data_IF_184083751976
#
_entry.id   IF_184083751976
#
_cell.length_a   1.000
_cell.length_b   1.000
_cell.length_c   1.000
_cell.angle_alpha   90.00
_cell.angle_beta   90.00
_cell.angle_gamma   90.00
#
_symmetry.space_group_name_H-M   'P 1'
#
loop_
_entity.id
_entity.type
_entity.pdbx_description
1 polymer ?
#
# COMPACT_ATOMS: atom_id res chain seq x y z
N UNK A 1 13.91 17.69 16.01
CA UNK A 1 13.31 18.00 14.71
C UNK A 1 12.59 16.44 14.45
N UNK A 2 11.02 16.36 14.67
CA UNK A 2 10.49 15.06 13.79
C UNK A 2 11.30 14.67 12.72
N UNK A 3 11.84 13.30 12.55
CA UNK A 3 12.04 12.48 11.65
C UNK A 3 11.17 12.69 10.48
N UNK A 4 10.06 13.33 9.65
CA UNK A 4 9.42 12.45 8.33
C UNK A 4 10.58 11.64 7.61
N UNK A 5 10.41 10.54 7.82
CA UNK A 5 10.61 9.19 7.05
C UNK A 5 9.83 9.69 5.82
N UNK A 6 10.34 10.05 4.66
CA UNK A 6 10.25 10.21 3.00
C UNK A 6 9.63 9.06 2.70
N UNK A 7 8.63 9.52 1.34
CA UNK A 7 8.15 7.86 1.01
C UNK A 7 8.64 7.11 0.40
N UNK A 8 8.71 5.76 1.07
CA UNK A 8 9.06 4.68 0.85
C UNK A 8 8.36 4.07 -0.77
N UNK A 9 9.45 4.55 -1.92
CA UNK A 9 8.66 3.87 -3.10
C UNK A 9 9.54 2.59 -2.92
N UNK A 10 9.01 1.41 -3.83
CA UNK A 10 9.62 0.19 -4.68
C UNK A 10 8.87 -0.20 -5.58
N UNK A 11 10.19 -0.56 -6.43
CA UNK A 11 9.76 -0.59 -7.95
C UNK A 11 10.83 -1.77 -8.45
N UNK A 12 9.77 -2.54 -9.24
CA UNK A 12 10.36 -3.77 -9.64
C UNK A 12 9.85 -4.24 -11.33
N UNK A 13 10.44 -3.61 -12.00
CA UNK A 13 9.93 -3.54 -14.07
C UNK A 13 9.07 -2.23 -14.14
N UNK A 14 7.70 -3.01 -14.20
CA UNK A 14 6.60 -2.36 -14.30
C UNK A 14 5.91 -2.37 -13.09
N UNK A 15 5.92 -2.45 -12.10
CA UNK A 15 5.16 -2.71 -10.74
C UNK A 15 6.22 -1.35 -9.77
N UNK A 16 4.84 -0.73 -9.31
CA UNK A 16 5.60 0.36 -8.55
C UNK A 16 4.32 0.29 -7.17
N UNK A 17 5.11 0.17 -5.82
CA UNK A 17 4.44 0.48 -4.63
C UNK A 17 5.13 1.53 -3.83
N UNK A 18 3.94 2.22 -3.30
CA UNK A 18 4.49 3.77 -2.82
C UNK A 18 3.76 3.82 -1.13
N UNK A 19 4.71 3.65 -0.08
CA UNK A 19 3.92 4.09 0.75
C UNK A 19 3.65 5.46 1.11
N UNK A 20 3.02 5.92 1.79
CA UNK A 20 2.73 7.28 1.96
C UNK A 20 1.82 6.94 3.35
N UNK A 21 1.83 8.41 3.83
CA UNK A 21 0.73 8.50 5.27
C UNK A 21 -0.23 9.74 5.11
N UNK A 22 -1.12 9.57 5.60
CA UNK A 22 -2.07 10.72 5.70
C UNK A 22 -2.02 11.57 7.03
N UNK A 23 -2.53 12.80 6.90
CA UNK A 23 -2.75 13.40 7.88
C UNK A 23 -2.47 13.05 9.40
N UNK A 24 -3.62 12.37 9.47
CA UNK A 24 -4.09 11.62 10.35
C UNK A 24 -2.66 10.96 11.17
N UNK A 25 -2.20 10.16 10.24
CA UNK A 25 -0.61 9.29 11.03
C UNK A 25 -1.01 7.79 10.54
N UNK A 26 -2.27 7.47 9.46
CA UNK A 26 -2.86 6.28 9.10
C UNK A 26 -1.64 6.40 7.43
N UNK A 27 -0.80 5.16 7.74
CA UNK A 27 -0.28 4.58 6.64
C UNK A 27 -0.58 4.18 5.59
N UNK A 28 -0.35 3.93 4.19
CA UNK A 28 -0.95 3.64 3.17
C UNK A 28 -0.04 3.03 2.29
N UNK A 29 -0.52 2.19 1.08
CA UNK A 29 0.53 1.85 0.34
C UNK A 29 -0.18 2.04 -1.03
N UNK A 30 -0.21 2.91 -2.09
CA UNK A 30 -0.54 2.66 -3.58
C UNK A 30 0.25 1.96 -4.39
N UNK A 31 -0.59 1.19 -4.99
CA UNK A 31 0.15 0.34 -6.31
C UNK A 31 -0.20 0.86 -7.60
N UNK A 32 0.74 0.69 -8.05
CA UNK A 32 0.73 1.22 -9.46
C UNK A 32 1.36 0.20 -10.38
N UNK A 33 1.13 -0.10 -11.66
CA UNK A 33 1.27 -0.78 -12.75
C UNK A 33 1.37 -0.05 -13.81
N UNK A 34 2.55 -0.21 -14.62
CA UNK A 34 2.47 0.40 -15.96
C UNK A 34 2.63 2.14 -15.68
N UNK A 35 2.87 2.46 -14.72
CA UNK A 35 2.78 3.89 -14.39
C UNK A 35 1.02 4.37 -13.99
N UNK A 36 0.42 3.53 -13.82
CA UNK A 36 -1.00 3.55 -14.09
C UNK A 36 -1.53 3.08 -12.22
N UNK A 37 -1.95 3.85 -11.24
CA UNK A 37 -2.54 3.53 -9.66
C UNK A 37 -3.94 2.60 -10.13
N UNK A 38 -3.33 1.46 -9.78
CA UNK A 38 -4.64 0.48 -9.88
C UNK A 38 -5.60 -0.01 -8.34
N UNK A 39 -4.36 0.15 -7.70
CA UNK A 39 -5.50 -0.07 -5.97
C UNK A 39 -4.65 0.80 -4.50
N UNK A 40 -4.99 1.51 -4.32
CA UNK A 40 -5.03 1.50 -2.97
C UNK A 40 -5.07 0.73 -1.46
N UNK A 41 -4.30 0.68 -0.22
CA UNK A 41 -4.61 -0.22 0.80
C UNK A 41 -3.86 0.77 1.98
N UNK A 42 -4.97 1.32 2.65
CA UNK A 42 -5.11 2.05 4.16
C UNK A 42 -4.63 0.70 5.13
N UNK A 43 -4.06 1.31 6.01
CA UNK A 43 -3.24 0.50 7.10
C UNK A 43 -3.44 1.18 8.19
N UNK A 44 -5.17 1.76 8.71
CA UNK A 44 -5.03 2.56 10.19
C UNK A 44 -4.66 2.08 11.40
N UNK A 45 -4.77 0.90 11.60
CA UNK A 45 -4.28 -0.14 12.76
C UNK A 45 -3.01 -0.18 12.67
N UNK A 46 -2.20 -0.65 11.62
CA UNK A 46 -0.76 -1.37 11.56
C UNK A 46 0.40 -0.51 11.54
N UNK A 47 1.56 -1.13 12.15
CA UNK A 47 2.71 -0.27 11.95
C UNK A 47 3.39 -0.56 10.86
N UNK A 48 4.56 0.62 10.35
CA UNK A 48 4.99 0.79 9.63
C UNK A 48 5.66 -0.21 8.41
N UNK A 49 6.34 -1.50 9.73
CA UNK A 49 6.63 -2.71 9.34
C UNK A 49 5.70 -4.03 8.27
N UNK A 50 4.78 -3.64 8.61
CA UNK A 50 3.20 -4.48 7.96
C UNK A 50 3.26 -3.81 6.67
N UNK A 51 3.50 -2.63 6.42
CA UNK A 51 3.37 -1.48 5.21
C UNK A 51 4.63 -2.17 4.83
N UNK A 52 5.72 -1.67 4.82
CA UNK A 52 6.69 -2.07 3.98
C UNK A 52 6.40 -3.62 3.62
N UNK A 53 6.55 -4.84 4.50
CA UNK A 53 6.27 -6.25 4.10
C UNK A 53 5.27 -6.10 3.01
N UNK A 54 4.09 -5.77 2.63
CA UNK A 54 3.30 -5.99 1.98
C UNK A 54 3.68 -5.21 0.31
N UNK A 55 4.46 -4.21 0.73
CA UNK A 55 4.83 -3.28 -0.39
C UNK A 55 5.91 -4.14 -1.10
N UNK A 56 6.67 -4.88 -0.25
CA UNK A 56 8.01 -5.83 -0.81
C UNK A 56 7.11 -6.74 -1.47
N UNK A 57 6.03 -7.65 -1.09
CA UNK A 57 5.69 -8.99 -1.02
C UNK A 57 5.11 -8.74 -2.54
N UNK A 58 4.09 -7.36 -2.82
CA UNK A 58 3.98 -7.02 -4.13
C UNK A 58 5.28 -7.02 -5.51
N UNK A 59 5.84 -6.02 -5.06
CA UNK A 59 7.13 -5.87 -5.84
C UNK A 59 7.79 -7.41 -6.07
N UNK A 60 7.96 -7.85 -4.73
CA UNK A 60 8.27 -9.36 -5.31
C UNK A 60 8.06 -10.24 -5.88
N UNK A 61 6.33 -10.14 -6.33
CA UNK A 61 5.86 -10.42 -7.27
C UNK A 61 4.76 -12.01 -5.79
N UNK A 62 5.30 -11.49 -4.87
CA UNK A 62 4.14 -12.59 -4.08
C UNK A 62 3.38 -12.60 -3.96
N UNK A 63 2.75 -10.69 -3.72
CA UNK A 63 1.61 -10.46 -3.26
C UNK A 63 1.33 -9.78 -4.75
N UNK A 64 0.32 -11.02 -5.49
CA UNK A 64 -0.39 -10.71 -6.77
C UNK A 64 -1.85 -9.34 -6.90
N UNK A 65 -1.51 -8.95 -8.00
CA UNK A 65 -2.42 -8.07 -8.57
C UNK A 65 -3.89 -8.33 -7.75
N UNK A 66 -4.29 -9.48 -8.11
CA UNK A 66 -5.71 -9.73 -7.68
C UNK A 66 -5.89 -10.01 -6.00
N UNK A 67 -4.65 -10.54 -5.43
CA UNK A 67 -4.57 -10.35 -3.75
C UNK A 67 -4.57 -8.67 -3.20
N UNK A 68 -4.02 -8.08 -4.29
CA UNK A 68 -4.20 -6.40 -3.41
C UNK A 68 -5.26 -5.94 -4.22
N UNK A 69 -6.15 -6.23 -4.58
CA UNK A 69 -7.68 -5.54 -5.26
C UNK A 69 -8.39 -6.46 -4.79
N UNK A 70 -8.45 -7.62 -3.78
CA UNK A 70 -9.18 -8.33 -2.75
C UNK A 70 -9.04 -7.81 -1.99
N UNK A 71 -7.98 -7.27 -1.07
CA UNK A 71 -7.55 -6.33 0.14
C UNK A 71 -7.89 -5.18 0.02
N UNK A 72 -8.12 -4.46 -0.83
CA UNK A 72 -8.20 -3.17 -1.22
C UNK A 72 -9.93 -2.84 -1.20
N UNK A 73 -10.34 -4.09 -2.30
CA UNK A 73 -11.79 -3.91 -1.60
C UNK A 73 -12.31 -4.70 -0.84
N UNK A 74 -12.22 -4.99 0.14
CA UNK A 74 -12.48 -5.38 1.59
C UNK A 74 -12.45 -4.28 2.33
N UNK A 75 -10.99 -3.86 1.94
CA UNK A 75 -11.30 -2.49 2.64
C UNK A 75 -12.44 -1.35 2.75
N UNK A 76 -13.18 -1.66 1.23
CA UNK A 76 -13.73 -0.63 1.02
C UNK A 76 -15.60 -1.37 1.35
N UNK A 77 -15.83 -2.68 1.50
CA UNK A 77 -17.35 -2.85 2.18
C UNK A 77 -17.76 -1.90 3.07
N UNK A 78 -18.56 -0.79 3.03
CA UNK A 78 -19.05 -0.21 4.08
C UNK A 78 -19.72 -1.28 5.17
N UNK A 79 -19.56 -0.84 6.12
CA UNK A 79 -20.42 -1.59 7.35
C UNK A 79 -21.99 -1.86 6.96
N UNK A 80 -22.79 -2.85 6.56
CA UNK A 80 -23.87 -2.79 5.56
C UNK A 80 -24.29 -3.40 7.61
N UNK A 81 -24.98 -1.93 7.59
CA UNK A 81 -25.70 -2.42 9.38
C UNK A 81 -27.24 -1.76 8.80
#
# INVERSE_FOLDING_TARGET
MPFMRGPYYYTNGNKTATIKETKDGVYYIEFSEDNKVFAEIHYPEKSTSYVEDAAFNYISGIFEREEVLRHANKTKEPEVI
#
